data_IF_693178757840
#
_entry.id   IF_693178757840
#
_cell.length_a   1.000
_cell.length_b   1.000
_cell.length_c   1.000
_cell.angle_alpha   90.00
_cell.angle_beta   90.00
_cell.angle_gamma   90.00
#
_symmetry.space_group_name_H-M   'P 1'
#
loop_
_entity.id
_entity.type
_entity.pdbx_description
1 polymer ?
#
# COMPACT_ATOMS: atom_id res chain seq x y z
N UNK A 1 -6.63 -15.84 -13.07
CA UNK A 1 -8.16 -15.27 -12.37
C UNK A 1 -8.06 -14.76 -11.21
N UNK A 2 -8.35 -12.90 -11.02
CA UNK A 2 -8.07 -12.80 -9.77
C UNK A 2 -9.80 -13.09 -9.37
N UNK A 3 -10.31 -13.46 -8.23
CA UNK A 3 -11.43 -13.82 -7.66
C UNK A 3 -11.23 -13.09 -6.31
N UNK A 4 -12.60 -13.07 -5.71
CA UNK A 4 -13.10 -12.30 -4.40
C UNK A 4 -12.50 -13.03 -3.62
N UNK A 5 -12.05 -14.70 -3.65
CA UNK A 5 -11.68 -15.26 -2.17
C UNK A 5 -10.22 -15.44 -2.55
N UNK A 6 -9.51 -14.90 -4.03
CA UNK A 6 -8.05 -14.85 -4.05
C UNK A 6 -7.53 -13.58 -3.48
N UNK A 7 -8.32 -12.90 -3.76
CA UNK A 7 -8.09 -10.95 -3.17
C UNK A 7 -8.19 -11.10 -1.21
N UNK A 8 -9.22 -11.72 -1.17
CA UNK A 8 -9.17 -11.60 0.61
C UNK A 8 -7.83 -12.72 1.58
N UNK A 9 -7.74 -13.82 0.56
CA UNK A 9 -6.67 -14.47 0.60
C UNK A 9 -5.06 -14.18 1.26
N UNK A 10 -4.86 -13.18 0.22
CA UNK A 10 -4.05 -12.10 -0.58
C UNK A 10 -3.67 -11.14 1.05
N UNK A 11 -5.14 -10.04 1.02
CA UNK A 11 -5.20 -9.32 1.92
C UNK A 11 -5.13 -9.95 3.69
N UNK A 12 -5.35 -11.03 3.64
CA UNK A 12 -5.11 -11.88 5.01
C UNK A 12 -3.73 -12.20 5.34
N UNK A 13 -3.24 -12.87 4.14
CA UNK A 13 -2.34 -13.64 4.05
C UNK A 13 -1.01 -12.29 4.75
N UNK A 14 -1.13 -11.00 3.42
CA UNK A 14 0.07 -10.08 3.75
C UNK A 14 -0.42 -9.55 4.79
N UNK A 15 -1.44 -9.03 6.10
CA UNK A 15 -1.57 -8.92 6.66
C UNK A 15 -0.27 -8.83 8.23
N UNK A 16 0.51 -7.88 8.37
CA UNK A 16 1.51 -8.28 9.53
C UNK A 16 0.80 -8.81 10.94
N UNK A 17 1.60 -10.11 11.06
CA UNK A 17 0.54 -11.02 12.17
C UNK A 17 1.08 -10.17 13.16
N UNK A 18 -0.19 -9.57 13.88
CA UNK A 18 -0.11 -8.50 14.63
C UNK A 18 -0.11 -9.38 16.37
N UNK A 19 1.30 -9.01 16.65
CA UNK A 19 2.22 -9.01 17.79
C UNK A 19 2.16 -7.64 17.93
N UNK A 20 0.96 -7.04 19.00
CA UNK A 20 1.31 -5.69 19.67
C UNK A 20 3.14 -5.38 20.01
N UNK A 21 3.81 -6.48 19.99
CA UNK A 21 4.94 -6.41 20.72
C UNK A 21 6.09 -6.78 19.69
N UNK A 22 6.53 -6.32 19.40
CA UNK A 22 7.40 -6.32 18.38
C UNK A 22 8.40 -7.05 18.41
N UNK A 23 9.02 -8.67 18.43
CA UNK A 23 10.18 -9.53 18.30
C UNK A 23 10.90 -8.94 18.32
N UNK A 24 11.82 -7.91 17.05
CA UNK A 24 13.06 -7.00 17.06
C UNK A 24 13.50 -6.34 18.21
N UNK A 25 12.00 -5.84 18.44
CA UNK A 25 12.01 -4.62 19.56
C UNK A 25 12.25 -5.43 20.99
N UNK A 26 11.33 -6.54 21.47
CA UNK A 26 11.70 -6.87 22.25
C UNK A 26 13.10 -7.39 22.72
N UNK A 27 13.44 -8.37 21.76
CA UNK A 27 14.74 -9.03 21.40
C UNK A 27 15.78 -7.64 22.24
N UNK A 28 15.62 -6.58 21.20
CA UNK A 28 16.64 -5.45 21.31
C UNK A 28 16.37 -4.86 22.84
N UNK A 29 14.86 -4.38 23.22
CA UNK A 29 14.81 -4.04 24.68
C UNK A 29 15.18 -4.76 25.71
N UNK A 30 15.09 -6.53 25.68
CA UNK A 30 15.14 -7.17 26.55
C UNK A 30 16.58 -7.25 26.68
N UNK A 31 17.70 -7.31 25.40
CA UNK A 31 19.09 -7.69 25.37
C UNK A 31 19.57 -6.22 25.82
N UNK A 32 18.94 -5.02 25.71
CA UNK A 32 19.42 -3.87 26.58
C UNK A 32 19.23 -3.86 28.00
N UNK A 33 18.08 -4.27 28.29
CA UNK A 33 18.01 -4.29 29.80
C UNK A 33 18.65 -5.83 30.40
N UNK A 34 19.13 -6.32 29.77
CA UNK A 34 19.80 -7.63 30.09
C UNK A 34 21.00 -7.17 30.22
N UNK A 35 21.97 -6.15 29.40
CA UNK A 35 22.84 -5.49 29.40
C UNK A 35 22.80 -4.40 30.37
N UNK A 36 22.22 -4.03 30.73
CA UNK A 36 22.12 -2.95 31.83
C UNK A 36 21.90 -3.81 33.25
N UNK A 37 21.44 -4.89 33.49
CA UNK A 37 21.46 -5.77 34.53
C UNK A 37 22.97 -6.19 34.60
N UNK A 38 23.50 -6.21 33.85
CA UNK A 38 24.69 -7.28 33.62
C UNK A 38 25.64 -6.56 34.22
N UNK A 39 25.28 -5.15 33.91
CA UNK A 39 26.63 -3.78 33.84
C UNK A 39 26.20 -3.31 35.36
N UNK A 40 25.09 -3.46 35.80
CA UNK A 40 24.78 -3.11 37.40
C UNK A 40 25.16 -3.62 38.29
N UNK A 41 25.14 -5.35 37.90
CA UNK A 41 25.99 -6.09 39.23
C UNK A 41 27.07 -6.02 39.23
N UNK A 42 28.14 -6.12 40.29
CA UNK A 42 29.39 -6.36 39.72
C UNK A 42 29.49 -7.64 40.91
N UNK A 43 28.40 -8.37 41.31
CA UNK A 43 29.08 -9.53 41.87
C UNK A 43 28.73 -11.17 40.82
N UNK A 44 28.49 -10.68 39.66
CA UNK A 44 28.03 -11.50 38.70
C UNK A 44 29.04 -11.98 37.82
N UNK A 45 29.97 -10.72 37.50
CA UNK A 45 31.45 -10.53 36.81
C UNK A 45 32.13 -10.55 37.42
N UNK A 46 32.81 -11.56 37.84
CA UNK A 46 34.43 -11.35 38.53
C UNK A 46 35.12 -10.19 37.07
N UNK A 47 35.77 -9.20 38.18
CA UNK A 47 36.34 -7.74 37.19
C UNK A 47 37.43 -8.37 36.46
N UNK A 48 37.60 -9.42 36.22
CA UNK A 48 39.24 -10.07 35.66
C UNK A 48 39.37 -10.91 34.73
N UNK A 49 37.85 -11.60 34.13
CA UNK A 49 37.52 -12.62 33.25
C UNK A 49 37.75 -11.57 31.82
N UNK A 50 38.15 -12.53 31.28
CA UNK A 50 38.17 -12.15 29.63
C UNK A 50 36.90 -12.61 28.93
N UNK A 51 35.60 -13.38 29.21
CA UNK A 51 34.36 -13.58 29.12
C UNK A 51 33.84 -12.28 29.03
N UNK A 52 33.85 -11.21 30.18
CA UNK A 52 33.29 -9.27 30.56
C UNK A 52 33.65 -8.70 29.41
N UNK A 53 35.10 -9.07 28.25
CA UNK A 53 35.28 -8.03 27.56
C UNK A 53 34.51 -8.78 26.01
N UNK A 54 34.19 -9.98 25.83
CA UNK A 54 33.61 -10.72 24.63
C UNK A 54 32.08 -10.73 24.78
N UNK A 55 31.29 -10.72 26.01
CA UNK A 55 29.66 -10.77 25.86
C UNK A 55 29.05 -9.57 25.06
N UNK A 56 29.72 -8.32 25.22
CA UNK A 56 29.01 -6.98 24.62
C UNK A 56 29.40 -6.94 23.19
N UNK A 57 30.44 -7.47 22.73
CA UNK A 57 31.22 -7.37 21.18
C UNK A 57 29.82 -8.79 20.73
N UNK A 58 29.16 -9.58 21.52
CA UNK A 58 28.78 -10.71 20.81
C UNK A 58 27.37 -10.23 20.44
N UNK A 59 27.04 -9.82 22.04
CA UNK A 59 25.47 -8.57 21.43
C UNK A 59 25.62 -8.10 20.37
N UNK A 60 26.68 -6.81 20.25
CA UNK A 60 26.79 -6.11 19.28
C UNK A 60 26.50 -7.05 17.81
N UNK A 61 27.29 -8.09 17.73
CA UNK A 61 27.08 -8.92 16.43
C UNK A 61 25.74 -9.02 16.01
N UNK A 62 24.92 -9.88 17.32
CA UNK A 62 24.05 -10.51 17.05
C UNK A 62 23.10 -8.89 16.64
N UNK A 63 22.93 -7.92 17.34
CA UNK A 63 22.39 -6.64 16.83
C UNK A 63 22.36 -6.25 15.52
N UNK A 64 24.00 -6.15 15.39
CA UNK A 64 23.91 -5.96 13.86
C UNK A 64 23.59 -6.80 12.51
N UNK A 65 23.94 -8.32 13.11
CA UNK A 65 23.40 -9.53 12.21
C UNK A 65 21.49 -9.24 11.83
N UNK A 66 20.75 -9.00 12.86
CA UNK A 66 19.41 -8.89 12.96
C UNK A 66 19.19 -6.86 12.00
N UNK A 67 19.68 -6.32 12.26
CA UNK A 67 19.82 -5.23 11.44
C UNK A 67 20.06 -5.27 10.12
N UNK A 68 20.93 -6.19 9.92
CA UNK A 68 21.48 -6.49 8.22
C UNK A 68 20.25 -7.49 7.85
N UNK A 69 20.15 -8.37 8.38
CA UNK A 69 18.97 -9.24 7.86
C UNK A 69 17.38 -8.52 7.94
N UNK A 70 16.88 -7.70 8.64
CA UNK A 70 16.17 -7.31 7.68
C UNK A 70 15.96 -5.85 6.88
N UNK A 71 16.75 -5.41 6.94
CA UNK A 71 17.48 -4.65 6.02
C UNK A 71 17.47 -4.83 4.36
N UNK A 72 18.04 -6.64 4.15
CA UNK A 72 18.23 -7.15 3.16
C UNK A 72 16.40 -7.40 3.19
N UNK A 73 15.61 -8.34 4.02
CA UNK A 73 14.25 -8.79 3.46
C UNK A 73 13.51 -7.33 3.02
N UNK A 74 13.53 -6.40 3.70
CA UNK A 74 13.23 -4.96 3.48
C UNK A 74 13.17 -4.65 1.50
N UNK A 75 14.76 -4.69 1.69
CA UNK A 75 15.24 -4.23 -0.07
C UNK A 75 14.37 -5.44 -1.34
N UNK A 76 14.48 -6.29 -0.57
CA UNK A 76 14.22 -7.60 -1.27
C UNK A 76 12.61 -7.22 -1.81
N UNK A 77 11.81 -6.53 -0.33
CA UNK A 77 10.50 -6.47 -0.80
C UNK A 77 10.47 -5.31 -1.42
N UNK A 78 11.32 -4.49 -1.53
CA UNK A 78 10.97 -3.21 -2.46
C UNK A 78 11.40 -3.54 -3.77
N UNK A 79 12.29 -4.33 -4.34
CA UNK A 79 12.82 -4.42 -5.45
C UNK A 79 11.20 -5.55 -6.30
N UNK A 80 10.52 -6.46 -5.39
CA UNK A 80 9.40 -7.47 -5.76
C UNK A 80 8.21 -6.07 -5.82
N UNK A 81 8.25 -5.15 -5.23
CA UNK A 81 7.17 -3.99 -5.35
C UNK A 81 7.35 -3.62 -6.64
N UNK A 82 8.57 -3.06 -6.68
CA UNK A 82 9.09 -2.12 -8.15
C UNK A 82 9.08 -2.57 -9.44
N UNK A 83 9.36 -4.14 -8.89
CA UNK A 83 8.42 -5.40 -10.91
C UNK A 83 7.54 -5.32 -10.56
N UNK A 84 6.69 -5.18 -9.68
CA UNK A 84 5.17 -5.47 -9.76
C UNK A 84 4.60 -4.08 -10.25
N UNK A 85 4.85 -2.69 -9.77
CA UNK A 85 4.39 -1.49 -10.22
C UNK A 85 5.09 -1.33 -11.90
N UNK A 86 6.30 -1.33 -12.23
CA UNK A 86 6.40 -1.85 -13.46
C UNK A 86 5.59 -2.72 -14.60
N UNK A 87 5.57 -3.92 -13.81
CA UNK A 87 4.61 -4.88 -15.05
C UNK A 87 3.02 -4.51 -14.44
N UNK A 88 2.69 -3.58 -13.80
CA UNK A 88 0.99 -2.97 -13.61
C UNK A 88 0.90 -1.96 -14.94
N UNK A 89 2.48 -0.72 -15.16
CA UNK A 89 2.07 0.21 -16.17
C UNK A 89 2.61 0.00 -17.39
N UNK A 90 3.33 -1.76 -17.59
CA UNK A 90 3.30 -1.90 -18.59
C UNK A 90 2.34 -2.40 -19.13
N UNK A 91 1.46 -2.81 -18.23
CA UNK A 91 -0.29 -3.81 -18.66
C UNK A 91 0.38 -5.53 -18.73
N UNK A 92 1.52 -5.43 -18.29
CA UNK A 92 1.57 -7.40 -18.32
C UNK A 92 1.25 -7.85 -17.45
N UNK A 93 -0.43 -7.94 -17.53
CA UNK A 93 -1.01 -7.94 -15.74
C UNK A 93 -0.50 -9.95 -15.63
N UNK A 94 -0.09 -11.19 -16.13
CA UNK A 94 0.46 -11.95 -15.56
C UNK A 94 1.53 -11.81 -14.61
N UNK A 95 2.26 -11.54 -15.31
CA UNK A 95 3.79 -10.78 -14.66
C UNK A 95 3.14 -10.14 -12.93
N UNK A 96 2.47 -9.06 -13.12
CA UNK A 96 1.89 -8.54 -11.96
C UNK A 96 1.68 -8.89 -11.05
N UNK A 97 0.71 -10.10 -11.19
CA UNK A 97 -0.09 -10.97 -10.52
C UNK A 97 0.55 -11.68 -10.05
N UNK A 98 1.95 -12.34 -10.18
CA UNK A 98 3.45 -13.50 -9.76
C UNK A 98 3.58 -13.13 -8.83
N UNK A 99 4.30 -11.11 -9.45
CA UNK A 99 5.51 -10.74 -8.20
C UNK A 99 4.18 -10.28 -7.07
N UNK A 100 2.59 -9.59 -7.34
CA UNK A 100 1.96 -9.60 -6.03
C UNK A 100 1.36 -10.62 -5.16
N UNK A 101 1.69 -12.31 -5.90
CA UNK A 101 1.14 -13.28 -5.07
C UNK A 101 2.58 -13.91 -4.38
N UNK A 102 3.47 -13.63 -4.75
CA UNK A 102 4.27 -13.60 -4.09
C UNK A 102 4.82 -12.93 -2.85
N UNK A 103 4.72 -11.73 -3.15
CA UNK A 103 4.34 -10.23 -2.49
C UNK A 103 3.80 -10.37 -0.75
N UNK A 104 2.33 -10.58 -1.84
CA UNK A 104 1.18 -10.53 -0.65
C UNK A 104 1.16 -11.90 -0.04
N UNK A 105 1.44 -13.04 -0.47
CA UNK A 105 1.61 -14.04 0.46
C UNK A 105 2.08 -14.50 1.12
N UNK A 106 2.97 -13.49 2.13
CA UNK A 106 4.05 -13.46 3.25
C UNK A 106 3.52 -12.21 4.05
N UNK A 107 3.52 -12.23 5.24
CA UNK A 107 2.97 -11.09 5.92
C UNK A 107 4.14 -9.78 5.96
N UNK A 108 3.50 -8.58 5.44
CA UNK A 108 4.28 -7.55 4.99
C UNK A 108 4.17 -6.47 5.90
N UNK A 109 5.79 -6.07 6.65
CA UNK A 109 5.73 -5.62 8.27
C UNK A 109 5.72 -4.08 7.67
N UNK A 110 5.48 -3.82 6.33
CA UNK A 110 6.12 -2.03 5.99
C UNK A 110 4.18 -1.92 5.43
N UNK A 111 3.80 -1.40 6.06
CA UNK A 111 2.00 -1.11 5.77
C UNK A 111 2.35 -0.25 4.55
N UNK A 112 2.80 0.77 4.04
CA UNK A 112 2.68 1.73 2.91
C UNK A 112 3.07 0.78 1.69
N UNK A 113 4.36 -0.14 1.74
CA UNK A 113 4.63 -1.29 0.79
C UNK A 113 3.32 -2.23 0.43
N UNK A 114 2.64 -2.62 1.59
CA UNK A 114 1.83 -3.73 1.68
C UNK A 114 0.08 -3.14 1.04
N UNK A 115 -0.08 -1.56 1.21
CA UNK A 115 -0.84 -0.39 0.57
C UNK A 115 -0.53 -0.47 -1.13
N UNK A 116 0.72 0.04 -1.14
CA UNK A 116 0.68 0.13 -2.43
C UNK A 116 0.46 -1.37 -3.67
N UNK A 117 1.49 -2.38 -2.90
CA UNK A 117 0.95 -3.63 -3.48
C UNK A 117 -0.68 -4.05 -3.67
N UNK A 118 -1.78 -3.53 -2.49
CA UNK A 118 -2.85 -4.02 -2.73
C UNK A 118 -3.92 -3.14 -3.89
N UNK A 119 -2.62 -1.66 -3.90
CA UNK A 119 -3.52 -0.90 -5.06
C UNK A 119 -3.17 -1.52 -6.41
N UNK A 120 -1.81 -1.83 -6.49
CA UNK A 120 -1.23 -2.52 -7.55
C UNK A 120 -2.52 -4.16 -7.84
N UNK A 121 -2.82 -4.76 -6.86
CA UNK A 121 -3.33 -6.10 -6.68
C UNK A 121 -4.97 -5.28 -7.65
N UNK A 122 -5.77 -4.89 -6.58
CA UNK A 122 -6.99 -3.76 -7.28
C UNK A 122 -6.91 -3.96 -8.56
N UNK A 123 -5.84 -2.77 -9.39
CA UNK A 123 -5.51 -2.15 -10.21
C UNK A 123 -5.99 -3.67 -11.69
N UNK A 124 -4.66 -4.61 -11.14
CA UNK A 124 -4.91 -6.19 -11.96
C UNK A 124 -6.17 -6.76 -11.92
N UNK A 125 -7.11 -6.27 -10.79
CA UNK A 125 -8.12 -7.07 -10.48
C UNK A 125 -9.74 -6.35 -11.52
N UNK A 126 -9.41 -4.86 -11.55
CA UNK A 126 -10.05 -3.90 -12.41
C UNK A 126 -9.52 -4.52 -13.96
N UNK A 127 -8.45 -4.47 -14.61
CA UNK A 127 -7.82 -4.67 -16.00
C UNK A 127 -8.37 -6.77 -15.98
N UNK A 128 -8.59 -7.37 -14.97
CA UNK A 128 -8.82 -8.69 -15.90
C UNK A 128 -10.89 -8.37 -15.47
N UNK A 129 -11.40 -7.31 -15.27
CA UNK A 129 -13.31 -7.12 -15.22
C UNK A 129 -13.68 -7.55 -13.87
N UNK A 130 -12.42 -7.94 -12.95
CA UNK A 130 -12.98 -8.50 -11.43
C UNK A 130 -13.47 -7.47 -10.52
N UNK A 131 -14.09 -6.60 -10.96
CA UNK A 131 -14.36 -5.20 -10.04
C UNK A 131 -15.05 -5.62 -8.65
N UNK A 132 -15.95 -6.75 -8.31
CA UNK A 132 -16.27 -6.69 -7.06
C UNK A 132 -14.81 -7.33 -6.32
N UNK A 133 -14.13 -7.80 -6.77
CA UNK A 133 -12.57 -8.05 -5.66
C UNK A 133 -11.82 -6.87 -6.16
N UNK A 134 -11.98 -5.69 -6.54
CA UNK A 134 -11.25 -4.47 -6.51
C UNK A 134 -11.42 -3.64 -5.84
N UNK A 135 -13.00 -3.51 -5.78
CA UNK A 135 -13.72 -3.11 -4.45
C UNK A 135 -13.05 -3.24 -3.15
N UNK A 136 -13.35 -4.78 -3.07
CA UNK A 136 -13.00 -5.25 -1.93
C UNK A 136 -11.42 -4.66 -1.07
N UNK A 137 -10.84 -4.42 -1.98
CA UNK A 137 -9.35 -4.75 -1.40
C UNK A 137 -9.60 -3.14 -1.46
N UNK A 138 -9.78 -2.14 -2.54
CA UNK A 138 -9.65 -0.98 -2.13
C UNK A 138 -10.58 -0.38 -0.34
N UNK A 139 -12.08 -1.21 -0.03
CA UNK A 139 -12.73 -1.27 1.05
C UNK A 139 -11.58 -1.68 2.27
N UNK A 140 -10.85 -2.32 2.03
CA UNK A 140 -9.80 -3.31 2.80
C UNK A 140 -8.25 -1.93 3.28
N UNK A 141 -8.61 -1.43 1.92
CA UNK A 141 -7.31 -0.64 2.34
C UNK A 141 -7.74 0.77 3.17
N UNK A 142 -8.74 1.20 2.79
CA UNK A 142 -9.57 2.07 3.40
C UNK A 142 -9.74 1.64 4.68
N UNK A 143 -10.44 0.91 5.22
CA UNK A 143 -10.58 0.40 6.34
C UNK A 143 -9.21 0.37 7.46
N UNK A 144 -8.07 0.12 6.88
CA UNK A 144 -6.84 -0.04 7.89
C UNK A 144 -6.24 1.18 8.25
N UNK A 145 -6.54 2.53 7.70
CA UNK A 145 -6.18 3.80 7.82
C UNK A 145 -4.66 3.81 8.41
N UNK A 146 -3.94 2.75 7.50
CA UNK A 146 -2.44 2.98 7.81
C UNK A 146 -1.37 3.48 6.31
N UNK A 147 -2.08 3.88 5.79
CA UNK A 147 -1.33 4.37 4.36
C UNK A 147 -1.23 6.07 4.52
N UNK A 148 -0.69 5.96 3.59
CA UNK A 148 -0.18 7.44 2.98
C UNK A 148 -1.20 8.29 2.86
N UNK A 149 -2.01 9.43 2.67
CA UNK A 149 -2.49 10.35 2.20
C UNK A 149 -3.40 10.32 0.83
N UNK A 150 -2.16 10.06 0.01
CA UNK A 150 -1.90 10.01 -1.12
C UNK A 150 -2.67 8.65 -1.48
N UNK A 151 -2.02 7.65 -0.98
CA UNK A 151 -2.71 6.20 -1.18
C UNK A 151 -4.00 6.08 -0.81
N UNK A 152 -4.42 6.72 0.25
CA UNK A 152 -6.10 6.61 0.54
C UNK A 152 -6.55 7.09 -0.81
N UNK A 153 -6.44 8.16 -0.78
CA UNK A 153 -7.08 9.21 -2.17
C UNK A 153 -6.98 8.34 -3.40
N UNK A 154 -5.75 7.82 -3.82
CA UNK A 154 -5.87 6.73 -4.70
C UNK A 154 -7.00 5.46 -4.49
N UNK A 155 -6.90 5.29 -3.43
CA UNK A 155 -8.03 4.26 -2.73
C UNK A 155 -9.58 4.54 -3.17
N UNK A 156 -9.63 5.83 -2.41
CA UNK A 156 -11.17 6.09 -2.57
C UNK A 156 -11.76 6.30 -4.46
N UNK A 157 -10.72 6.69 -5.49
CA UNK A 157 -11.33 7.66 -6.43
C UNK A 157 -10.98 5.95 -7.31
N UNK A 158 -10.57 4.76 -7.12
CA UNK A 158 -10.75 3.31 -7.51
C UNK A 158 -11.80 3.09 -7.24
N UNK A 159 -12.15 2.90 -5.95
CA UNK A 159 -13.54 2.28 -5.03
C UNK A 159 -14.57 2.92 -6.05
N UNK A 160 -14.62 4.55 -5.84
CA UNK A 160 -15.62 4.70 -6.93
C UNK A 160 -15.75 4.67 -8.63
N UNK A 161 -14.46 4.13 -9.12
CA UNK A 161 -14.65 3.83 -10.22
C UNK A 161 -15.26 2.24 -9.89
N UNK A 162 -15.09 1.22 -9.26
CA UNK A 162 -15.41 0.19 -9.20
C UNK A 162 -17.01 -0.01 -9.07
N UNK A 163 -17.17 0.87 -7.96
CA UNK A 163 -18.78 1.21 -7.42
C UNK A 163 -19.52 1.45 -8.67
N UNK A 164 -19.25 2.27 -9.40
CA UNK A 164 -19.80 2.53 -11.10
C UNK A 164 -19.99 1.63 -11.90
N UNK A 165 -18.55 1.09 -12.20
CA UNK A 165 -18.72 -0.50 -12.83
C UNK A 165 -19.48 -1.43 -12.37
N UNK A 166 -19.54 -1.88 -11.75
CA UNK A 166 -20.76 -2.53 -10.71
C UNK A 166 -22.02 -2.01 -10.57
N UNK A 167 -22.64 -0.85 -11.00
CA UNK A 167 -24.07 -0.51 -10.68
C UNK A 167 -24.34 -0.01 -9.51
N UNK A 168 -23.25 0.41 -8.52
CA UNK A 168 -23.78 1.08 -7.24
C UNK A 168 -23.48 2.77 -7.35
N UNK A 169 -24.41 3.02 -7.85
CA UNK A 169 -24.39 4.50 -8.54
C UNK A 169 -24.39 5.25 -7.46
N UNK A 170 -25.11 5.09 -6.76
CA UNK A 170 -25.61 6.33 -5.10
C UNK A 170 -24.54 5.91 -4.74
N UNK A 171 -23.97 4.91 -3.82
CA UNK A 171 -23.22 5.16 -3.47
C UNK A 171 -21.55 5.95 -3.71
N UNK A 172 -21.27 5.79 -5.31
CA UNK A 172 -20.56 6.11 -6.04
C UNK A 172 -20.73 7.82 -5.60
N UNK A 173 -21.73 8.18 -6.19
CA UNK A 173 -21.94 9.36 -6.25
C UNK A 173 -21.88 10.49 -4.78
N UNK A 174 -22.24 9.63 -3.81
CA UNK A 174 -21.78 10.28 -2.23
C UNK A 174 -20.27 9.67 -1.99
N UNK A 175 -19.98 8.82 -2.29
CA UNK A 175 -18.39 9.21 -2.47
C UNK A 175 -17.53 9.79 -3.11
N UNK A 176 -17.62 10.43 -4.47
CA UNK A 176 -17.37 11.17 -5.55
C UNK A 176 -17.58 12.65 -4.87
N UNK A 177 -18.78 13.21 -4.27
CA UNK A 177 -19.16 14.34 -3.62
C UNK A 177 -18.62 14.61 -2.36
N UNK A 178 -18.12 13.72 -1.58
CA UNK A 178 -17.28 13.48 0.11
C UNK A 178 -15.75 14.01 -0.89
N UNK A 179 -15.44 13.51 -1.53
CA UNK A 179 -14.01 13.75 -2.10
C UNK A 179 -14.28 15.11 -3.33
N UNK A 180 -15.05 15.51 -3.29
CA UNK A 180 -14.85 16.95 -3.88
C UNK A 180 -15.23 18.57 -2.97
N UNK A 181 -15.45 18.05 -1.86
CA UNK A 181 -15.36 19.04 -0.80
C UNK A 181 -13.82 19.02 0.21
N UNK A 182 -13.22 17.83 -0.21
CA UNK A 182 -11.71 17.90 0.00
C UNK A 182 -11.04 19.19 -0.69
N UNK A 183 -10.32 19.93 -0.12
CA UNK A 183 -9.27 20.86 -0.81
C UNK A 183 -7.87 20.09 -1.05
N UNK A 184 -7.40 19.51 -2.34
CA UNK A 184 -6.90 18.94 -2.95
C UNK A 184 -5.91 19.71 -3.72
N UNK A 185 -4.65 19.40 -4.11
CA UNK A 185 -3.51 19.82 -5.07
C UNK A 185 -3.87 19.24 -6.18
N UNK A 186 -3.68 19.92 -6.99
CA UNK A 186 -4.16 19.99 -8.80
C UNK A 186 -3.84 18.25 -9.55
N UNK A 187 -2.54 18.16 -8.69
CA UNK A 187 -1.77 16.74 -8.93
C UNK A 187 -3.47 15.39 -8.36
N UNK A 188 -4.10 15.26 -7.32
CA UNK A 188 -4.83 14.98 -6.96
C UNK A 188 -6.48 15.02 -7.06
N UNK A 189 -6.46 16.12 -7.54
CA UNK A 189 -7.90 16.37 -8.36
C UNK A 189 -7.93 15.99 -9.70
N UNK A 190 -6.92 15.75 -10.36
CA UNK A 190 -6.98 15.63 -11.47
C UNK A 190 -7.46 14.20 -11.84
N UNK A 191 -7.20 12.97 -11.28
CA UNK A 191 -7.97 11.63 -10.94
C UNK A 191 -9.58 11.61 -10.36
N UNK A 192 -9.84 12.41 -9.88
CA UNK A 192 -10.81 12.59 -8.96
C UNK A 192 -11.62 13.52 -9.89
N UNK A 193 -11.40 14.20 -10.90
CA UNK A 193 -12.22 14.64 -11.99
C UNK A 193 -12.33 14.01 -13.03
N UNK A 194 -11.40 13.01 -13.38
CA UNK A 194 -11.83 12.00 -14.01
C UNK A 194 -12.77 10.91 -13.81
N UNK A 195 -13.02 10.57 -12.43
CA UNK A 195 -13.98 9.65 -12.17
C UNK A 195 -15.35 10.63 -12.38
N UNK A 196 -15.32 12.23 -12.04
CA UNK A 196 -16.48 12.44 -11.65
C UNK A 196 -17.06 12.73 -13.26
N UNK A 197 -15.94 12.76 -14.31
CA UNK A 197 -16.59 12.73 -15.91
C UNK A 197 -17.18 11.47 -15.83
N UNK A 198 -16.37 10.35 -15.67
CA UNK A 198 -17.06 8.56 -16.16
C UNK A 198 -18.31 8.42 -15.48
N UNK A 199 -18.61 9.03 -14.04
CA UNK A 199 -20.33 9.26 -13.49
C UNK A 199 -20.84 10.25 -14.45
N UNK A 200 -20.64 11.18 -15.07
CA UNK A 200 -21.52 11.82 -15.85
C UNK A 200 -21.77 11.38 -16.97
N UNK A 201 -21.13 10.67 -17.93
CA UNK A 201 -21.33 9.59 -18.79
C UNK A 201 -22.44 8.59 -18.35
N UNK A 202 -21.51 7.96 -17.24
CA UNK A 202 -22.50 6.91 -16.87
C UNK A 202 -24.16 7.09 -16.23
N UNK A 203 -24.39 8.00 -15.64
CA UNK A 203 -25.35 8.88 -16.08
C UNK A 203 -26.31 9.72 -16.69
N UNK A 204 -26.05 9.66 -18.20
CA UNK A 204 -25.75 10.10 -19.03
C UNK A 204 -26.23 11.92 -19.62
N UNK A 205 -25.47 12.35 -18.36
CA UNK A 205 -25.13 14.13 -18.34
C UNK A 205 -24.26 14.88 -18.80
N UNK A 206 -23.59 14.14 -20.16
CA UNK A 206 -22.90 13.97 -20.93
C UNK A 206 -22.84 15.64 -21.75
N UNK A 207 -24.19 16.04 -22.13
CA UNK A 207 -24.08 17.61 -22.63
C UNK A 207 -24.29 19.02 -21.98
N UNK A 208 -24.45 18.42 -20.71
CA UNK A 208 -24.24 19.58 -19.58
C UNK A 208 -23.27 20.33 -19.48
N UNK A 209 -22.04 19.95 -20.10
CA UNK A 209 -20.86 20.24 -19.74
C UNK A 209 -19.40 20.54 -20.45
N UNK A 210 -19.53 20.23 -21.88
CA UNK A 210 -18.99 21.84 -22.54
C UNK A 210 -18.33 22.39 -21.98
N UNK A 211 -18.62 23.38 -21.01
CA UNK A 211 -18.31 24.38 -20.54
C UNK A 211 -17.06 24.32 -19.81
N UNK A 212 -16.24 23.20 -19.19
CA UNK A 212 -15.45 22.40 -18.33
C UNK A 212 -14.71 22.02 -19.20
N UNK A 213 -14.92 21.79 -20.47
CA UNK A 213 -13.73 20.67 -21.55
C UNK A 213 -12.59 20.74 -21.47
N UNK A 214 -12.43 22.06 -21.68
CA UNK A 214 -11.54 22.90 -21.97
C UNK A 214 -10.54 23.08 -20.73
N UNK A 215 -10.93 23.34 -19.42
CA UNK A 215 -10.23 23.38 -18.01
C UNK A 215 -9.89 22.32 -17.75
N UNK A 216 -10.88 20.73 -17.56
CA UNK A 216 -10.12 19.70 -17.60
C UNK A 216 -9.08 18.96 -18.43
N UNK A 217 -9.29 19.19 -19.95
CA UNK A 217 -8.44 18.78 -20.33
C UNK A 217 -7.32 19.60 -20.24
N UNK A 218 -7.22 20.67 -19.92
CA UNK A 218 -5.68 21.35 -19.39
C UNK A 218 -5.16 20.87 -18.24
N UNK A 219 -5.83 20.40 -17.06
CA UNK A 219 -5.51 19.72 -15.59
C UNK A 219 -4.63 18.23 -16.36
N UNK A 220 -5.74 17.12 -16.87
CA UNK A 220 -5.37 15.99 -17.50
C UNK A 220 -3.99 16.10 -18.23
N UNK A 221 -3.85 16.83 -19.29
CA UNK A 221 -2.66 16.67 -19.64
C UNK A 221 -1.56 17.49 -18.79
N UNK A 222 -1.56 18.01 -17.78
CA UNK A 222 -0.80 18.32 -17.03
C UNK A 222 -0.03 17.39 -15.70
N UNK A 223 -1.42 16.96 -16.01
CA UNK A 223 -1.37 15.54 -14.32
C UNK A 223 -1.89 14.30 -14.56
N UNK A 224 -2.06 13.67 -15.56
CA UNK A 224 -2.45 12.63 -16.02
C UNK A 224 -1.94 11.58 -17.14
N UNK A 225 -0.85 12.78 -17.74
CA UNK A 225 -0.35 12.51 -19.30
C UNK A 225 -0.99 12.68 -20.57
N UNK A 226 -0.28 12.46 -21.72
CA UNK A 226 -0.71 12.59 -23.14
C UNK A 226 -2.08 12.13 -23.22
N UNK A 227 -2.10 10.42 -22.76
CA UNK A 227 -3.43 9.23 -23.27
C UNK A 227 -4.74 10.42 -22.51
N UNK A 228 -4.65 10.57 -21.30
CA UNK A 228 -5.67 10.99 -20.67
C UNK A 228 -6.08 12.50 -21.24
N UNK A 229 -5.73 13.06 -21.67
CA UNK A 229 -5.88 15.14 -22.13
C UNK A 229 -6.99 14.68 -23.90
N UNK A 230 -6.73 13.56 -24.31
CA UNK A 230 -7.31 13.48 -25.53
C UNK A 230 -8.02 12.50 -25.77
N UNK A 231 -8.56 11.85 -25.23
CA UNK A 231 -9.68 10.73 -24.80
C UNK A 231 -11.47 11.78 -24.64
#
# INVERSE_FOLDING_TARGET
MVTVETAERLMTSSRPRGGLWRGPTFILLGLSILLGALAADSTVLPQHGALSWLLPQIILLAVAGTLVYSIRKQRDALRTIQESMEAVQLRQWPRAMRALDHLLGRPVTHPGIRTESLLALAAVAEANEAYDASQRIYEGVLQEHQADPVQLHAARVGLGGAMLRTGQTTDAVSLIERMEREELPDSLRAPRELLALYREICLGHAADRLERAEERRALFRRHLGTQAGYG
#
